data_IF_746272008030
#
_entry.id   IF_746272008030
#
_cell.length_a   1.000
_cell.length_b   1.000
_cell.length_c   1.000
_cell.angle_alpha   90.00
_cell.angle_beta   90.00
_cell.angle_gamma   90.00
#
_symmetry.space_group_name_H-M   'P 1'
#
loop_
_entity.id
_entity.type
_entity.pdbx_description
1 polymer ?
#
# COMPACT_ATOMS: atom_id res chain seq x y z
N UNK A 1 -3.80 5.76 -18.11
CA UNK A 1 -4.23 6.33 -16.57
C UNK A 1 -3.72 6.15 -15.38
N UNK A 2 -3.17 6.59 -15.21
CA UNK A 2 -2.56 5.72 -13.38
C UNK A 2 -3.07 6.19 -12.54
N UNK A 3 -3.07 5.69 -11.01
CA UNK A 3 -4.55 6.76 -10.33
C UNK A 3 -2.80 6.45 -8.90
N UNK A 4 -2.66 7.58 -8.46
CA UNK A 4 -1.76 7.78 -7.00
C UNK A 4 -2.73 7.63 -6.08
N UNK A 5 -1.90 6.40 -5.01
CA UNK A 5 -2.82 5.96 -3.50
C UNK A 5 -1.76 6.36 -2.69
N UNK A 6 -2.50 6.66 -1.39
CA UNK A 6 -1.06 6.25 -0.41
C UNK A 6 -1.91 4.97 0.21
N UNK A 7 -0.66 5.01 0.58
CA UNK A 7 -0.72 3.48 1.38
C UNK A 7 -0.45 3.86 2.78
N UNK A 8 -1.67 3.20 3.97
CA UNK A 8 -1.35 3.32 5.10
C UNK A 8 -1.25 1.82 5.40
N UNK A 9 -0.37 1.03 6.15
CA UNK A 9 0.05 0.13 7.04
C UNK A 9 -0.67 -0.11 8.03
N UNK A 10 -1.64 -0.87 8.70
CA UNK A 10 -2.33 -1.04 9.53
C UNK A 10 -2.15 -2.20 10.63
N UNK A 11 -2.03 -2.45 11.81
CA UNK A 11 -1.71 -3.76 11.99
C UNK A 11 -0.26 -3.29 13.06
N UNK A 12 -0.48 -4.93 13.99
CA UNK A 12 0.83 -4.28 15.10
C UNK A 12 2.08 -5.35 14.82
N UNK A 13 2.10 -6.29 13.38
CA UNK A 13 3.02 -6.72 12.62
C UNK A 13 4.25 -5.93 13.03
N UNK A 14 4.94 -6.56 13.92
CA UNK A 14 6.33 -5.75 14.31
C UNK A 14 7.11 -6.29 13.58
N UNK A 15 7.30 -6.88 12.69
CA UNK A 15 8.20 -7.05 11.27
C UNK A 15 8.30 -5.84 10.29
N UNK A 16 6.83 -5.42 9.91
CA UNK A 16 6.38 -4.55 8.90
C UNK A 16 6.16 -2.55 9.28
N UNK A 17 5.77 -3.09 10.84
CA UNK A 17 5.66 -1.22 11.42
C UNK A 17 4.54 -0.48 11.31
N UNK A 18 3.37 0.05 12.10
CA UNK A 18 2.63 0.77 11.46
C UNK A 18 3.32 2.08 10.87
N UNK A 19 2.78 2.27 9.74
CA UNK A 19 2.75 3.96 9.38
C UNK A 19 2.29 4.17 7.70
N UNK A 20 2.44 5.46 7.44
CA UNK A 20 2.12 5.90 5.99
C UNK A 20 2.75 5.88 5.15
N UNK A 21 2.98 5.25 4.29
CA UNK A 21 4.11 4.62 3.13
C UNK A 21 3.89 5.66 1.87
N UNK A 22 4.82 6.31 1.16
CA UNK A 22 5.42 6.71 -0.07
C UNK A 22 3.89 6.16 -0.99
N UNK A 23 3.30 7.89 -2.63
CA UNK A 23 2.57 7.35 -2.75
C UNK A 23 2.49 5.95 -3.72
N UNK A 24 2.14 5.23 -3.93
CA UNK A 24 2.33 4.37 -5.28
C UNK A 24 0.84 4.56 -6.19
N UNK A 25 1.51 4.09 -7.19
CA UNK A 25 0.61 4.27 -8.79
C UNK A 25 -0.04 3.14 -9.28
N UNK A 26 -1.05 3.19 -9.26
CA UNK A 26 -1.53 1.79 -9.89
C UNK A 26 -2.66 2.47 -11.04
N UNK A 27 -2.83 0.58 -11.91
CA UNK A 27 -3.46 0.88 -13.10
C UNK A 27 -4.98 1.06 -13.06
N UNK A 28 -5.77 1.29 -12.00
CA UNK A 28 -6.89 1.10 -11.07
C UNK A 28 -6.77 1.24 -9.64
N UNK A 29 -7.96 1.74 -9.00
CA UNK A 29 -7.76 2.08 -7.27
C UNK A 29 -8.15 0.38 -6.79
N UNK A 30 -6.91 -0.47 -6.34
CA UNK A 30 -7.25 -1.64 -6.16
C UNK A 30 -8.20 -1.50 -4.95
N UNK A 31 -9.16 -3.02 -4.82
CA UNK A 31 -10.52 -3.14 -4.05
C UNK A 31 -10.37 -3.25 -2.38
N UNK A 32 -11.14 -2.99 -1.48
CA UNK A 32 -11.00 -3.84 -0.60
C UNK A 32 -11.02 -5.79 -0.89
N UNK A 33 -10.34 -6.57 0.18
CA UNK A 33 -9.58 -7.69 -0.26
C UNK A 33 -8.96 -7.91 -0.66
N UNK A 34 -8.16 -7.41 -1.81
CA UNK A 34 -7.41 -7.43 -3.31
C UNK A 34 -6.32 -7.48 -2.26
N UNK A 35 -5.16 -8.05 -3.24
CA UNK A 35 -3.81 -7.99 -2.49
C UNK A 35 -2.35 -7.49 -3.60
N UNK A 36 -1.66 -6.24 -2.81
CA UNK A 36 -0.77 -5.05 -3.50
C UNK A 36 0.48 -5.53 -3.01
N UNK A 37 1.13 -5.72 -3.74
CA UNK A 37 2.92 -6.19 -3.42
C UNK A 37 3.74 -4.90 -3.96
N UNK A 38 4.64 -4.67 -2.85
CA UNK A 38 5.45 -3.57 -2.85
C UNK A 38 6.03 -3.64 -1.64
N UNK A 39 7.41 -2.92 -1.84
CA UNK A 39 8.62 -3.25 -0.93
C UNK A 39 8.73 -1.69 0.32
N UNK A 40 8.60 -1.93 1.05
CA UNK A 40 8.60 -0.94 1.90
C UNK A 40 9.91 0.10 2.31
N UNK A 41 11.28 -0.53 2.04
CA UNK A 41 12.18 -0.14 2.59
C UNK A 41 13.40 0.02 0.69
N UNK A 42 12.53 -0.83 0.07
CA UNK A 42 13.12 -1.00 -1.25
C UNK A 42 14.23 -1.78 -1.26
N UNK A 43 14.36 -2.93 -0.11
CA UNK A 43 15.26 -4.01 -0.05
C UNK A 43 15.03 -4.80 -1.13
N UNK A 44 16.62 -5.14 -2.04
CA UNK A 44 16.61 -6.35 -2.96
C UNK A 44 16.48 -7.54 -2.42
N UNK A 45 17.07 -8.71 -2.92
CA UNK A 45 16.92 -9.85 -2.55
C UNK A 45 18.49 -10.41 -3.36
N UNK A 46 18.82 -11.41 -2.73
CA UNK A 46 20.38 -11.92 -3.31
C UNK A 46 20.78 -11.56 -4.59
N UNK A 47 19.41 -11.60 -5.72
CA UNK A 47 19.80 -11.38 -7.41
C UNK A 47 19.44 -10.33 -7.62
N UNK A 48 19.37 -9.23 -6.66
CA UNK A 48 19.01 -8.15 -6.83
C UNK A 48 17.40 -7.43 -7.36
N UNK A 49 16.79 -8.37 -7.45
CA UNK A 49 15.19 -8.13 -7.34
C UNK A 49 14.15 -7.45 -6.42
N UNK A 50 13.47 -5.96 -6.86
CA UNK A 50 13.34 -6.14 -5.60
C UNK A 50 12.12 -6.97 -4.58
N UNK A 51 12.45 -7.03 -3.22
CA UNK A 51 11.88 -7.82 -2.40
C UNK A 51 10.55 -6.96 -2.25
N UNK A 52 9.62 -7.57 -2.97
CA UNK A 52 8.14 -7.30 -2.52
C UNK A 52 7.19 -7.99 -1.30
N UNK A 53 7.03 -7.37 -0.63
CA UNK A 53 5.68 -7.52 0.84
C UNK A 53 4.94 -7.61 0.01
N UNK A 54 3.64 -8.53 0.24
CA UNK A 54 1.96 -8.60 0.21
C UNK A 54 1.67 -8.04 1.32
N UNK A 55 0.43 -7.19 0.90
CA UNK A 55 -0.30 -6.51 1.90
C UNK A 55 -1.97 -6.81 1.02
N UNK A 56 -2.78 -7.16 2.02
CA UNK A 56 -3.89 -7.42 1.64
C UNK A 56 -4.95 -5.76 1.99
N UNK A 57 -5.48 -5.22 1.46
CA UNK A 57 -6.57 -3.98 1.20
C UNK A 57 -7.44 -4.35 1.95
N UNK A 58 -7.69 -3.62 3.19
CA UNK A 58 -8.74 -3.35 4.59
C UNK A 58 -9.98 -2.74 4.04
N UNK A 59 -9.36 -1.53 3.52
CA UNK A 59 -10.13 -0.35 3.39
C UNK A 59 -9.57 0.52 2.20
N UNK A 60 -10.83 0.83 1.55
CA UNK A 60 -10.21 1.94 0.13
C UNK A 60 -10.75 3.56 0.89
N UNK A 61 -10.33 4.30 1.25
CA UNK A 61 -10.78 5.86 1.61
C UNK A 61 -10.31 6.67 0.56
N UNK A 62 -12.29 7.51 -0.23
CA UNK A 62 -12.13 8.51 -1.04
C UNK A 62 -11.78 9.66 -0.47
N UNK A 63 -10.94 10.78 -0.24
CA UNK A 63 -11.40 11.94 -0.18
C UNK A 63 -11.12 13.03 -1.00
N UNK A 64 -12.44 13.64 -0.92
CA UNK A 64 -12.90 14.49 -1.93
C UNK A 64 -11.91 15.74 -2.04
N UNK A 65 -11.50 16.47 -3.04
CA UNK A 65 -10.89 18.38 -3.21
C UNK A 65 -11.36 18.97 -2.41
N UNK A 66 -10.76 19.61 -1.48
CA UNK A 66 -10.95 21.14 -0.81
C UNK A 66 -10.05 22.11 -1.71
N UNK A 67 -10.78 23.46 -1.43
CA UNK A 67 -10.05 24.66 -1.44
C UNK A 67 -8.41 24.24 -1.29
N UNK A 68 -8.52 23.69 0.23
CA UNK A 68 -6.45 23.29 0.81
C UNK A 68 -6.07 21.98 0.56
N UNK A 69 -6.96 21.23 0.21
CA UNK A 69 -6.32 19.32 -0.01
C UNK A 69 -6.88 18.91 -1.64
N UNK A 70 -5.44 18.16 -2.37
CA UNK A 70 -6.37 18.15 -3.62
C UNK A 70 -6.94 16.59 -3.17
N UNK A 71 -7.77 15.88 -3.74
CA UNK A 71 -8.51 14.55 -3.58
C UNK A 71 -7.22 13.55 -3.70
N UNK A 72 -7.51 12.80 -2.89
CA UNK A 72 -6.56 11.77 -2.06
C UNK A 72 -7.68 10.54 -1.98
N UNK A 73 -6.90 9.20 -2.25
CA UNK A 73 -6.77 8.10 -1.99
C UNK A 73 -6.13 7.37 -1.27
N UNK A 74 -6.75 6.92 -0.18
CA UNK A 74 -5.85 6.31 0.71
C UNK A 74 -6.01 4.45 1.04
N UNK A 75 -5.60 3.76 1.12
CA UNK A 75 -5.39 2.24 0.58
C UNK A 75 -5.20 2.08 2.49
N UNK A 76 -6.14 1.59 3.56
CA UNK A 76 -5.43 0.50 4.42
C UNK A 76 -5.10 -0.77 4.23
N UNK A 77 -4.06 -0.93 4.70
CA UNK A 77 -3.21 -2.59 4.10
C UNK A 77 -2.98 -3.10 5.18
N UNK A 78 -3.08 -4.65 5.49
CA UNK A 78 -2.11 -5.39 6.52
C UNK A 78 -1.24 -6.48 5.77
N UNK A 79 0.08 -6.38 6.53
CA UNK A 79 0.78 -7.53 6.00
C UNK A 79 0.03 -8.95 5.74
N UNK A 80 0.19 -9.82 4.80
CA UNK A 80 0.19 -11.28 4.71
C UNK A 80 1.30 -11.55 4.17
N UNK A 81 1.42 -12.88 5.28
CA UNK A 81 2.59 -13.45 4.34
C UNK A 81 1.88 -14.29 3.58
N UNK A 82 2.18 -14.92 1.89
CA UNK A 82 1.44 -16.13 1.64
C UNK A 82 1.85 -16.95 2.51
N UNK A 83 0.86 -18.33 3.35
CA UNK A 83 0.75 -19.12 4.14
C UNK A 83 1.27 -20.20 3.09
N UNK A 84 2.96 -20.75 3.34
CA UNK A 84 3.54 -21.56 2.75
C UNK A 84 2.44 -23.14 2.58
#
# INVERSE_FOLDING_TARGET
MAISCYIKIIGDDPRVGAGVLPVFTFGEVPREGEFVGFSRDGKRDDRGALSQDLYRVKRVIHTAATELNSAMIILDVVFEQPVD
#
